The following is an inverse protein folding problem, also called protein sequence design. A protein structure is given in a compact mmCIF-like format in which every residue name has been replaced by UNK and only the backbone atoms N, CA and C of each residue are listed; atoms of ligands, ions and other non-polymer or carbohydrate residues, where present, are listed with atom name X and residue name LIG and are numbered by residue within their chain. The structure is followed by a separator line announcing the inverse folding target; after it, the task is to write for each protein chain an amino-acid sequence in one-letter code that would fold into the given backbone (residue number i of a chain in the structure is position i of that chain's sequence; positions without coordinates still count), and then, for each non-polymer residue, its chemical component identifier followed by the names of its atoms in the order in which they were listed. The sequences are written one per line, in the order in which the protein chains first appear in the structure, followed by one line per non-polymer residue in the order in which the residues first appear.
data_IF_508869063603
#
_entry.id   IF_508869063603
#
_cell.length_a   1.000
_cell.length_b   1.000
_cell.length_c   1.000
_cell.angle_alpha   90.00
_cell.angle_beta   90.00
_cell.angle_gamma   90.00
#
_symmetry.space_group_name_H-M   'P 1'
#
loop_
_entity.id
_entity.type
_entity.pdbx_description
1 polymer ?
#
# COMPACT_ATOMS: atom_id res chain seq x y z
N UNK A 1 64.52 -38.35 23.03
CA UNK A 1 63.51 -38.02 23.56
C UNK A 1 63.03 -36.52 22.45
N UNK A 2 62.45 -36.72 21.49
CA UNK A 2 62.01 -36.13 20.30
C UNK A 2 60.44 -35.59 20.50
N UNK A 3 60.70 -34.13 20.29
CA UNK A 3 59.54 -33.41 20.34
C UNK A 3 58.68 -33.44 19.14
N UNK A 4 57.38 -33.49 18.87
CA UNK A 4 56.91 -33.67 17.52
C UNK A 4 56.00 -32.07 17.92
N UNK A 5 56.38 -30.88 16.89
CA UNK A 5 55.71 -29.78 16.98
C UNK A 5 54.43 -29.75 15.89
N UNK A 6 53.18 -29.90 16.69
CA UNK A 6 51.87 -30.17 16.31
C UNK A 6 51.45 -28.47 15.33
N UNK A 7 51.81 -28.17 14.52
CA UNK A 7 51.58 -26.63 13.43
C UNK A 7 49.66 -27.28 13.30
N UNK A 8 49.37 -26.25 13.87
CA UNK A 8 47.69 -26.08 13.23
C UNK A 8 47.63 -24.83 12.26
N UNK A 9 47.04 -25.54 11.26
CA UNK A 9 46.58 -24.89 10.10
C UNK A 9 45.19 -24.11 9.90
N UNK A 10 45.17 -22.68 10.48
CA UNK A 10 43.88 -22.04 10.60
C UNK A 10 43.61 -21.65 9.10
N UNK A 11 42.75 -22.86 8.70
CA UNK A 11 42.06 -21.80 7.26
C UNK A 11 41.04 -20.78 7.35
N UNK A 12 41.48 -19.87 6.48
CA UNK A 12 40.88 -18.76 6.79
C UNK A 12 39.68 -18.93 5.69
N UNK A 13 38.09 -18.75 6.21
CA UNK A 13 37.09 -18.59 5.39
C UNK A 13 36.80 -17.24 4.68
N UNK A 14 37.32 -16.87 3.47
CA UNK A 14 37.25 -15.83 3.22
C UNK A 14 35.44 -15.44 2.59
N UNK A 15 35.05 -14.80 3.16
CA UNK A 15 33.51 -14.32 2.69
C UNK A 15 33.65 -13.78 1.23
N UNK A 16 33.35 -14.02 0.40
CA UNK A 16 33.27 -12.69 -1.15
C UNK A 16 31.43 -12.81 -1.02
N UNK A 17 31.85 -11.00 -0.36
CA UNK A 17 30.37 -10.31 -0.87
C UNK A 17 30.37 -9.99 -2.27
N UNK A 18 29.58 -10.49 -2.94
CA UNK A 18 28.99 -10.40 -4.34
C UNK A 18 28.77 -9.37 -4.01
N UNK A 19 28.90 -8.29 -5.55
CA UNK A 19 28.51 -7.33 -5.58
C UNK A 19 26.97 -7.69 -6.60
N UNK A 20 25.65 -6.24 -6.27
CA UNK A 20 24.73 -7.65 -6.91
C UNK A 20 25.44 -6.80 -8.87
N UNK A 21 24.63 -7.50 -9.70
CA UNK A 21 24.40 -7.28 -10.76
C UNK A 21 23.68 -5.86 -11.12
N UNK A 22 24.02 -5.48 -11.99
CA UNK A 22 22.75 -4.16 -12.59
C UNK A 22 21.56 -4.82 -12.52
N UNK A 23 21.14 -5.91 -13.25
CA UNK A 23 20.11 -6.57 -13.41
C UNK A 23 19.23 -6.47 -11.90
N UNK A 24 19.99 -6.78 -10.92
CA UNK A 24 19.29 -7.07 -9.22
C UNK A 24 19.06 -5.77 -8.92
N UNK A 25 20.33 -4.71 -9.49
CA UNK A 25 19.35 -3.22 -8.86
C UNK A 25 18.38 -2.79 -9.67
N UNK A 26 18.01 -3.06 -11.44
CA UNK A 26 17.17 -2.42 -11.51
C UNK A 26 15.82 -3.41 -11.30
N UNK A 27 16.12 -4.78 -10.99
CA UNK A 27 14.44 -5.23 -10.08
C UNK A 27 14.11 -4.72 -9.05
N UNK A 28 15.60 -4.80 -7.89
CA UNK A 28 15.10 -3.79 -6.68
C UNK A 28 14.86 -2.72 -6.87
N UNK A 29 14.74 -1.41 -7.73
CA UNK A 29 14.25 -0.57 -7.55
C UNK A 29 12.95 -0.68 -8.39
N UNK A 30 12.73 -1.60 -9.26
CA UNK A 30 11.03 -1.32 -9.78
C UNK A 30 10.84 -2.04 -8.51
N UNK A 31 10.70 -3.00 -7.74
CA UNK A 31 9.75 -3.76 -6.59
C UNK A 31 9.66 -2.14 -5.61
N UNK A 32 10.46 -1.44 -5.38
CA UNK A 32 10.49 -0.54 -4.38
C UNK A 32 9.49 0.72 -4.95
N UNK A 33 9.08 0.08 -5.91
CA UNK A 33 8.09 1.66 -6.87
C UNK A 33 6.19 0.54 -6.85
N UNK A 34 6.79 -0.46 -6.49
CA UNK A 34 5.40 -1.03 -6.25
C UNK A 34 4.71 -0.84 -5.41
N UNK A 35 3.37 -0.84 -5.18
CA UNK A 35 2.93 -0.39 -4.05
C UNK A 35 1.17 -1.34 -3.65
N UNK A 36 0.65 -1.90 -2.75
CA UNK A 36 -0.38 -2.77 -2.73
C UNK A 36 -1.22 -3.16 -1.73
N UNK A 37 -2.34 -3.28 -1.50
CA UNK A 37 -3.39 -3.80 -0.46
C UNK A 37 -4.12 -4.70 -0.82
N UNK A 38 -4.62 -5.40 0.08
CA UNK A 38 -5.40 -6.70 0.06
C UNK A 38 -6.26 -6.21 1.51
N UNK A 39 -7.89 -5.55 0.26
CA UNK A 39 -8.87 -5.38 1.13
C UNK A 39 -9.87 -6.28 1.31
N UNK A 40 -10.25 -5.78 2.72
CA UNK A 40 -11.06 -7.08 3.34
C UNK A 40 -11.60 -6.26 4.48
N UNK A 41 -13.05 -7.16 5.01
CA UNK A 41 -14.35 -6.52 5.92
C UNK A 41 -13.66 -6.49 7.04
N UNK A 42 -12.75 -7.35 7.34
CA UNK A 42 -12.25 -8.04 8.61
C UNK A 42 -10.85 -6.48 9.20
N UNK A 43 -10.49 -6.16 8.56
CA UNK A 43 -9.59 -5.16 8.58
C UNK A 43 -9.93 -3.61 8.27
N UNK A 44 -10.97 -3.24 8.70
CA UNK A 44 -11.97 -2.34 9.12
C UNK A 44 -11.87 -1.92 10.37
N UNK A 45 -12.15 -1.26 11.19
CA UNK A 45 -12.18 -1.01 12.75
C UNK A 45 -13.59 0.00 12.73
N UNK A 46 -14.33 -0.43 13.48
CA UNK A 46 -14.19 -1.56 13.86
C UNK A 46 -14.82 -3.02 12.82
N UNK A 47 -14.40 -3.88 12.76
CA UNK A 47 -14.29 -5.21 11.90
C UNK A 47 -15.43 -5.29 11.22
N UNK A 48 -15.17 -5.23 10.02
CA UNK A 48 -16.94 -5.60 9.64
C UNK A 48 -16.91 -7.23 8.73
N UNK A 49 -18.41 -7.85 8.70
CA UNK A 49 -18.34 -9.09 8.22
C UNK A 49 -18.67 -8.63 7.24
N UNK A 50 -18.23 -8.94 5.75
CA UNK A 50 -18.80 -8.69 4.39
C UNK A 50 -17.83 -9.83 3.77
N UNK A 51 -18.80 -10.50 2.78
CA UNK A 51 -17.95 -10.82 1.19
C UNK A 51 -17.02 -10.09 0.91
N UNK A 52 -17.50 -8.66 0.73
CA UNK A 52 -16.25 -8.22 0.21
C UNK A 52 -15.06 -8.11 -0.02
N UNK A 53 -14.12 -8.41 -1.60
CA UNK A 53 -12.89 -8.23 -1.27
C UNK A 53 -12.28 -7.51 -2.38
N UNK A 54 -11.20 -6.80 -1.98
CA UNK A 54 -10.51 -5.68 -2.72
C UNK A 54 -9.26 -5.73 -3.46
N UNK A 55 -8.68 -5.35 -4.27
CA UNK A 55 -7.01 -5.47 -4.06
C UNK A 55 -6.73 -3.66 -4.56
N UNK A 56 -5.90 -3.15 -3.91
CA UNK A 56 -5.46 -1.89 -4.67
C UNK A 56 -3.78 -2.38 -4.93
N UNK A 57 -3.51 -1.80 -6.26
CA UNK A 57 -2.16 -1.47 -7.10
C UNK A 57 -1.61 0.08 -7.38
N UNK A 58 -0.68 -0.17 -7.30
CA UNK A 58 -0.26 1.16 -8.12
C UNK A 58 1.39 1.17 -7.77
N UNK A 59 1.92 1.72 -9.29
CA UNK A 59 3.03 1.96 -9.39
C UNK A 59 3.55 3.94 -9.18
N UNK A 60 4.61 3.81 -8.36
CA UNK A 60 5.05 5.16 -7.99
C UNK A 60 6.53 5.52 -9.08
N UNK A 61 6.29 6.72 -9.77
CA UNK A 61 6.84 7.28 -11.13
C UNK A 61 8.29 6.90 -10.72
N UNK A 62 9.28 7.53 -11.61
CA UNK A 62 10.85 7.11 -11.52
C UNK A 62 10.85 8.60 -10.76
N UNK A 63 10.72 9.91 -10.81
CA UNK A 63 10.72 10.90 -10.47
C UNK A 63 9.85 11.45 -9.16
N UNK A 64 9.22 10.04 -8.35
CA UNK A 64 8.80 9.98 -7.16
C UNK A 64 7.30 11.34 -6.97
N UNK A 65 7.05 11.58 -8.14
CA UNK A 65 6.13 13.36 -8.43
C UNK A 65 4.59 12.40 -8.78
N UNK A 66 4.24 11.20 -8.97
CA UNK A 66 2.82 10.46 -9.35
C UNK A 66 3.07 9.36 -9.18
N UNK A 67 1.54 8.45 -9.24
CA UNK A 67 1.68 6.83 -9.21
C UNK A 67 0.49 6.68 -9.97
N UNK A 68 0.56 5.80 -10.84
CA UNK A 68 -0.43 4.97 -11.62
C UNK A 68 -1.13 3.91 -10.88
N UNK A 69 -2.36 4.10 -10.33
CA UNK A 69 -2.98 2.41 -9.36
C UNK A 69 -3.80 2.18 -10.29
N UNK A 70 -4.42 0.68 -9.89
CA UNK A 70 -5.87 0.00 -9.90
C UNK A 70 -6.28 -0.52 -8.91
N UNK A 71 -7.82 -0.14 -9.15
CA UNK A 71 -8.25 -0.20 -7.50
C UNK A 71 -9.46 -1.11 -7.92
N UNK A 72 -9.20 -2.45 -7.57
CA UNK A 72 -10.64 -3.85 -7.71
C UNK A 72 -11.41 -3.95 -6.73
N UNK A 73 -12.68 -4.34 -6.65
CA UNK A 73 -13.77 -4.74 -6.05
C UNK A 73 -14.60 -5.69 -6.23
N UNK A 74 -14.70 -6.53 -5.44
CA UNK A 74 -15.80 -7.62 -5.78
C UNK A 74 -16.96 -7.74 -4.44
N UNK A 75 -17.60 -8.63 -4.90
CA UNK A 75 -18.83 -8.92 -3.78
C UNK A 75 -19.61 -8.12 -2.68
N UNK A 76 -19.26 -6.45 -2.61
CA UNK A 76 -19.32 -6.09 -1.56
C UNK A 76 -21.14 -6.29 -1.46
N UNK A 77 -21.22 -6.12 -0.21
CA UNK A 77 -22.91 -6.18 0.56
C UNK A 77 -24.19 -5.16 0.18
N UNK A 78 -23.25 -3.81 -0.17
CA UNK A 78 -23.85 -2.73 -0.47
C UNK A 78 -23.25 -2.19 -1.75
N UNK A 79 -24.10 -1.12 -2.40
CA UNK A 79 -23.89 -0.25 -3.45
C UNK A 79 -22.47 0.42 -3.46
N UNK A 80 -21.75 0.06 -4.48
CA UNK A 80 -20.06 1.23 -3.53
C UNK A 80 -20.81 2.82 -3.75
N UNK A 81 -20.02 3.65 -2.86
CA UNK A 81 -20.08 4.98 -2.90
C UNK A 81 -18.76 5.66 -3.02
N UNK A 82 -17.83 5.20 -2.55
CA UNK A 82 -16.95 6.05 -2.66
C UNK A 82 -15.54 5.11 -1.95
N UNK A 83 -13.97 5.64 -2.63
CA UNK A 83 -13.48 4.76 -2.52
C UNK A 83 -11.90 5.60 -2.22
N UNK A 84 -10.82 6.05 -0.82
CA UNK A 84 -10.12 6.29 -0.80
C UNK A 84 -8.64 6.29 -0.64
N UNK A 85 -7.25 6.63 -0.21
CA UNK A 85 -6.15 6.47 0.86
C UNK A 85 -6.64 7.59 1.41
N UNK A 86 -6.02 6.61 3.24
CA UNK A 86 -6.36 7.30 4.32
C UNK A 86 -4.78 7.25 4.86
N UNK A 87 -4.10 8.52 5.86
CA UNK A 87 -3.29 7.92 6.78
C UNK A 87 -3.68 7.77 8.19
N UNK A 88 -3.37 6.50 8.29
CA UNK A 88 -3.20 6.03 9.62
C UNK A 88 -2.55 4.50 9.89
N UNK A 89 -2.05 4.18 11.21
CA UNK A 89 -1.86 2.89 11.37
C UNK A 89 -3.17 1.87 11.53
N UNK A 90 -2.40 0.99 11.19
CA UNK A 90 -3.80 -0.39 11.25
C UNK A 90 -3.98 -0.51 12.07
N UNK A 91 -5.46 -0.63 11.96
CA UNK A 91 -6.13 -0.27 12.70
C UNK A 91 -7.23 0.95 13.63
N UNK A 92 -6.62 1.67 12.90
CA UNK A 92 -7.05 3.15 12.96
C UNK A 92 -7.46 3.59 12.24
N UNK A 93 -9.07 4.48 12.01
CA UNK A 93 -9.23 5.70 11.58
C UNK A 93 -8.69 7.38 11.37
N UNK A 94 -8.01 7.35 9.63
CA UNK A 94 -7.54 8.37 9.65
C UNK A 94 -8.11 9.68 8.63
N UNK A 95 -7.77 10.45 8.20
CA UNK A 95 -8.13 11.75 7.31
C UNK A 95 -7.66 10.85 5.96
N UNK A 96 -9.07 11.46 4.93
CA UNK A 96 -8.55 11.12 3.58
C UNK A 96 -7.42 12.01 3.09
N UNK A 97 -6.94 11.35 2.44
CA UNK A 97 -5.50 12.09 1.74
C UNK A 97 -5.62 12.03 0.26
N UNK A 98 -6.17 10.83 -0.44
CA UNK A 98 -6.83 10.79 -1.70
C UNK A 98 -7.79 9.66 -2.03
N UNK A 99 -8.87 10.85 -3.00
CA UNK A 99 -10.09 9.80 -3.54
C UNK A 99 -9.57 8.63 -4.94
N UNK A 100 -9.67 7.52 -4.63
CA UNK A 100 -9.45 6.93 -5.52
C UNK A 100 -10.70 6.52 -6.96
N UNK A 101 -11.88 6.81 -6.22
CA UNK A 101 -13.55 7.10 -6.80
C UNK A 101 -14.40 7.42 -5.97
N UNK A 102 -15.41 8.18 -6.91
CA UNK A 102 -16.49 8.16 -6.48
C UNK A 102 -17.99 7.92 -7.04
N UNK A 103 -19.39 8.62 -6.66
CA UNK A 103 -20.32 8.36 -7.77
C UNK A 103 -20.81 9.39 -8.31
N UNK A 104 -22.08 9.39 -8.88
CA UNK A 104 -22.62 10.62 -8.90
C UNK A 104 -23.10 11.06 -8.26
N UNK A 105 -23.75 10.81 -7.20
CA UNK A 105 -24.28 11.08 -5.90
C UNK A 105 -23.07 11.45 -4.84
N UNK A 106 -21.95 11.15 -4.92
CA UNK A 106 -20.58 11.74 -4.22
C UNK A 106 -19.74 11.43 -4.87
N UNK A 107 -19.10 12.55 -6.19
CA UNK A 107 -18.15 12.90 -7.51
C UNK A 107 -17.12 12.63 -6.98
N UNK A 108 -16.86 13.39 -5.53
CA UNK A 108 -15.43 13.44 -4.85
C UNK A 108 -14.53 15.03 -5.69
N UNK A 109 -13.57 15.32 -5.00
CA UNK A 109 -13.31 16.24 -5.78
C UNK A 109 -12.67 16.64 -7.34
N UNK A 110 -12.73 16.97 -8.20
CA UNK A 110 -12.99 17.54 -9.48
C UNK A 110 -11.54 16.46 -10.13
N UNK A 111 -12.19 15.40 -11.11
CA UNK A 111 -10.82 14.92 -11.23
C UNK A 111 -11.30 13.52 -10.94
N UNK A 112 -11.69 13.20 -9.89
CA UNK A 112 -12.09 12.19 -9.34
C UNK A 112 -13.15 10.51 -10.29
N UNK A 113 -12.61 9.83 -10.94
CA UNK A 113 -13.35 9.08 -11.47
C UNK A 113 -14.44 7.80 -11.10
N UNK A 114 -15.25 7.65 -11.82
CA UNK A 114 -16.67 6.56 -11.51
C UNK A 114 -15.97 5.24 -11.22
N UNK A 115 -16.69 5.31 -9.80
CA UNK A 115 -16.20 3.64 -9.24
C UNK A 115 -16.49 2.96 -10.16
N UNK A 116 -17.37 2.68 -11.11
CA UNK A 116 -17.70 1.47 -11.82
C UNK A 116 -18.82 0.71 -11.61
N UNK A 117 -19.02 -0.56 -11.45
CA UNK A 117 -20.20 -1.29 -11.27
C UNK A 117 -20.19 -0.87 -9.86
N UNK A 118 -22.36 -1.51 -9.32
CA UNK A 118 -22.63 -1.04 -7.90
C UNK A 118 -21.87 -2.14 -6.67
N UNK A 119 -21.79 -3.25 -7.21
CA UNK A 119 -20.86 -3.99 -6.23
C UNK A 119 -19.80 -4.72 -6.85
N UNK A 120 -19.28 -4.80 -7.67
CA UNK A 120 -17.97 -5.08 -8.44
C UNK A 120 -17.86 -4.25 -9.16
N UNK A 121 -16.38 -3.74 -9.21
CA UNK A 121 -15.69 -2.64 -10.23
C UNK A 121 -14.09 -3.11 -10.27
N UNK A 122 -13.60 -2.00 -11.36
CA UNK A 122 -11.99 -1.66 -11.76
C UNK A 122 -12.20 -0.19 -11.77
N UNK A 123 -10.96 0.17 -11.06
CA UNK A 123 -11.26 1.72 -11.45
C UNK A 123 -9.52 1.71 -11.62
N UNK A 124 -8.99 3.06 -12.58
CA UNK A 124 -7.59 3.09 -12.91
C UNK A 124 -7.02 4.94 -13.34
N UNK A 125 -6.27 5.13 -12.05
CA UNK A 125 -5.70 6.30 -12.39
C UNK A 125 -4.58 7.14 -12.27
N UNK A 126 -3.89 7.96 -12.95
CA UNK A 126 -2.56 8.35 -12.63
C UNK A 126 -3.21 9.70 -11.29
N UNK A 127 -2.64 9.31 -10.13
CA UNK A 127 -2.47 10.42 -9.00
C UNK A 127 -1.24 10.78 -9.04
N UNK A 128 -1.00 12.80 -9.19
CA UNK A 128 -0.27 13.99 -8.49
C UNK A 128 -0.56 14.54 -7.41
N UNK A 129 0.59 15.13 -6.98
CA UNK A 129 0.39 16.23 -6.25
C UNK A 129 -1.47 17.07 -5.90
N UNK A 130 -1.70 17.31 -7.44
CA UNK A 130 -2.90 18.19 -7.87
C UNK A 130 -4.15 17.06 -7.02
N UNK A 131 -3.94 15.77 -6.62
CA UNK A 131 -5.05 15.42 -6.19
C UNK A 131 -5.08 14.89 -4.61
N UNK A 132 -4.03 15.53 -4.15
CA UNK A 132 -3.63 15.29 -2.67
C UNK A 132 -4.47 16.27 -1.82
N UNK A 133 -5.05 16.26 -0.80
CA UNK A 133 -6.16 16.69 0.15
C UNK A 133 -5.81 17.28 1.24
N UNK A 134 -5.01 16.10 1.68
CA UNK A 134 -4.61 16.27 3.14
C UNK A 134 -3.81 15.01 3.81
N UNK A 135 -4.58 14.74 4.52
CA UNK A 135 -4.62 15.25 6.57
C UNK A 135 -4.43 16.25 6.90
N UNK A 136 -4.56 17.75 6.51
CA UNK A 136 -4.25 18.65 7.09
C UNK A 136 -4.02 18.56 8.75
N UNK A 137 -5.07 18.00 9.34
CA UNK A 137 -5.04 17.79 10.54
C UNK A 137 -4.20 16.89 11.66
N UNK A 138 -3.15 16.00 10.63
CA UNK A 138 -2.37 15.13 10.92
C UNK A 138 -0.95 15.87 9.97
N UNK A 139 -1.07 16.75 9.51
CA UNK A 139 0.72 17.44 9.58
C UNK A 139 0.76 16.96 7.92
N UNK A 140 -0.14 16.74 6.67
CA UNK A 140 -0.27 16.70 5.61
C UNK A 140 -1.46 17.85 4.41
N UNK A 141 -0.42 19.13 4.32
CA UNK A 141 -1.50 20.03 3.51
C UNK A 141 -2.02 19.57 2.06
N UNK A 142 -2.73 20.10 1.48
CA UNK A 142 -2.93 19.73 -0.06
C UNK A 142 -1.25 19.94 -0.60
N UNK A 143 -1.41 19.05 -1.80
CA UNK A 143 -0.49 19.44 -2.78
C UNK A 143 0.77 18.75 -2.19
N UNK A 144 1.14 18.16 -1.13
CA UNK A 144 1.79 17.86 -0.39
C UNK A 144 2.58 16.01 -0.70
N UNK A 145 2.47 15.60 -1.75
CA UNK A 145 2.45 14.08 -2.47
C UNK A 145 3.86 13.63 -1.78
N UNK A 146 5.10 14.11 -1.57
CA UNK A 146 5.86 13.75 -1.21
C UNK A 146 5.54 12.85 0.53
N UNK A 147 4.97 13.73 1.18
CA UNK A 147 4.29 12.89 2.24
C UNK A 147 3.47 12.05 2.55
N UNK A 148 2.95 12.07 1.65
CA UNK A 148 1.82 11.02 1.50
C UNK A 148 2.96 9.72 1.06
N UNK A 149 3.78 9.61 0.11
CA UNK A 149 4.53 9.02 -0.18
C UNK A 149 5.40 8.34 0.77
N UNK A 150 5.91 9.20 1.93
CA UNK A 150 6.72 8.64 3.26
C UNK A 150 5.57 7.89 3.89
N UNK A 151 4.56 8.59 4.34
CA UNK A 151 3.47 7.69 5.38
C UNK A 151 3.22 5.93 4.92
N UNK A 152 3.41 6.23 3.18
CA UNK A 152 3.03 5.06 2.25
C UNK A 152 4.21 3.97 2.47
N UNK A 153 4.94 4.14 2.74
CA UNK A 153 6.14 3.38 2.69
C UNK A 153 6.46 3.27 4.31
N UNK A 154 6.11 4.30 5.25
CA UNK A 154 6.18 4.01 6.72
C UNK A 154 4.99 3.02 6.79
N UNK A 155 4.23 2.29 5.99
CA UNK A 155 2.87 1.55 6.30
C UNK A 155 1.58 1.66 7.28
N UNK A 156 1.63 3.65 7.06
CA UNK A 156 0.48 4.06 8.01
C UNK A 156 -0.06 4.80 7.14
N UNK A 157 -0.55 4.47 5.62
CA UNK A 157 -1.79 4.84 4.91
C UNK A 157 -2.43 3.16 4.15
N UNK A 158 -4.04 3.66 4.10
CA UNK A 158 -4.40 2.12 3.78
C UNK A 158 -5.58 2.95 2.69
N UNK A 159 -5.83 1.95 2.06
CA UNK A 159 -6.98 2.50 1.06
C UNK A 159 -8.14 1.56 1.21
N UNK A 160 -9.61 1.98 1.31
CA UNK A 160 -10.23 1.59 2.23
C UNK A 160 -11.71 2.17 0.66
N UNK A 161 -13.00 1.26 0.61
CA UNK A 161 -13.66 1.12 -0.41
C UNK A 161 -15.19 0.99 0.37
N UNK A 162 -16.38 1.82 0.36
CA UNK A 162 -17.30 2.85 1.37
C UNK A 162 -18.60 1.84 0.52
N UNK A 163 -19.67 1.39 0.76
CA UNK A 163 -20.84 1.25 0.22
C UNK A 163 -21.99 1.51 0.98
N UNK A 164 -22.98 1.21 0.47
CA UNK A 164 -24.53 1.84 1.19
C UNK A 164 -24.74 0.92 2.08
N UNK A 165 -24.29 -0.11 2.61
CA UNK A 165 -24.41 -0.98 3.47
C UNK A 165 -23.74 -0.52 4.95
N UNK A 166 -22.15 -0.33 4.35
CA UNK A 166 -21.48 0.31 5.26
C UNK A 166 -20.39 1.72 4.73
N UNK A 167 -21.38 2.76 5.33
CA UNK A 167 -21.24 4.03 5.09
C UNK A 167 -19.13 4.55 5.63
N UNK A 168 -19.40 3.97 6.84
CA UNK A 168 -17.67 4.27 7.20
C UNK A 168 -16.32 3.30 6.96
N UNK A 169 -17.11 2.15 6.03
CA UNK A 169 -15.90 1.37 4.96
C UNK A 169 -16.49 -0.24 5.24
N UNK A 170 -16.63 -0.50 3.89
CA UNK A 170 -16.55 -2.18 4.24
C UNK A 170 -15.76 -3.23 4.00
N UNK A 171 -14.82 -3.10 2.96
CA UNK A 171 -13.41 -3.14 3.29
C UNK A 171 -11.97 -2.51 3.14
N UNK A 172 -11.04 -2.66 3.88
CA UNK A 172 -10.05 -1.77 3.82
C UNK A 172 -8.50 -3.21 3.72
N UNK A 173 -7.36 -1.96 3.48
CA UNK A 173 -6.32 -2.95 3.15
C UNK A 173 -5.28 -2.00 3.55
N UNK A 174 -4.12 -2.55 4.57
CA UNK A 174 -2.71 -1.23 5.13
C UNK A 174 -2.55 -0.84 3.54
N UNK A 175 -1.59 0.18 2.70
CA UNK A 175 -0.52 -0.40 2.00
C UNK A 175 0.40 -0.57 2.07
N UNK A 176 1.13 -1.39 1.31
CA UNK A 176 2.62 -1.96 1.93
C UNK A 176 3.82 -1.30 0.14
N UNK A 177 4.86 -1.42 0.51
CA UNK A 177 5.87 -1.96 -0.62
C UNK A 177 5.99 -3.23 -0.95
N UNK A 178 5.96 -3.72 -2.09
CA UNK A 178 5.88 -5.05 -2.45
C UNK A 178 6.57 -6.23 -1.91
N UNK A 179 7.98 -5.72 -0.85
CA UNK A 179 8.99 -6.24 -0.06
C UNK A 179 8.38 -6.55 0.92
N UNK A 180 7.55 -6.01 1.59
CA UNK A 180 6.83 -6.27 2.86
C UNK A 180 6.27 -7.21 3.61
N UNK A 181 6.11 -8.29 2.45
CA UNK A 181 4.92 -9.35 3.04
C UNK A 181 6.00 -10.86 3.27
N UNK A 182 7.62 -10.53 3.39
CA UNK A 182 8.12 -11.60 3.64
C UNK A 182 8.95 -11.99 5.47
N UNK A 183 8.65 -10.46 5.63
CA UNK A 183 8.36 -10.68 7.10
C UNK A 183 8.01 -11.28 8.10
N UNK A 184 6.37 -11.68 8.01
CA UNK A 184 5.24 -11.73 8.84
C UNK A 184 5.36 -13.36 9.05
N UNK A 185 6.17 -14.21 8.24
CA UNK A 185 5.95 -15.98 8.45
C UNK A 185 6.79 -16.15 9.41
N UNK A 186 7.89 -15.64 10.27
CA UNK A 186 8.85 -16.10 11.20
C UNK A 186 8.39 -15.70 12.57
N UNK A 187 7.51 -15.92 12.86
CA UNK A 187 7.30 -15.71 14.60
C UNK A 187 6.21 -16.57 15.34
N UNK A 188 5.71 -17.83 15.11
CA UNK A 188 5.22 -18.80 15.79
C UNK A 188 5.86 -19.44 16.07
N UNK A 189 6.33 -19.53 17.38
CA UNK A 189 6.92 -20.05 18.13
C UNK A 189 6.06 -20.08 19.89
#
# INVERSE_FOLDING_TARGET
MTKISRATLMAGVALALATPSPQDVAQANDRNRSIRADLRGIEEPPSVSSTGTGEFRAKISRDETSFEYELTFEELEGDVTQSHIHIAQKGVNGGISIWLCGTAALPGPAGTPLCGGPRSGTVSRSVTAADVIGPAGQGIAAGEFAEVLRAIRQGVAYANVHSTRNPGGEIRGQIRDRDGDDDDHDHDH
#
